data_IF_884507947404
#
_entry.id   IF_884507947404
#
_cell.length_a   1.000
_cell.length_b   1.000
_cell.length_c   1.000
_cell.angle_alpha   90.00
_cell.angle_beta   90.00
_cell.angle_gamma   90.00
#
_symmetry.space_group_name_H-M   'P 1'
#
loop_
_entity.id
_entity.type
_entity.pdbx_description
1 polymer ?
#
# COMPACT_ATOMS: atom_id res chain seq x y z
N UNK A 1 20.91 4.59 -11.95
CA UNK A 1 20.74 4.61 -10.35
C UNK A 1 19.44 5.03 -10.18
N UNK A 2 18.92 4.07 -9.24
CA UNK A 2 17.22 4.22 -8.88
C UNK A 2 17.49 5.13 -7.41
N UNK A 3 17.19 6.37 -7.75
CA UNK A 3 17.16 7.03 -6.45
C UNK A 3 16.04 6.59 -5.19
N UNK A 4 16.32 6.51 -4.26
CA UNK A 4 15.37 5.52 -3.18
C UNK A 4 15.27 7.26 -2.96
N UNK A 5 14.14 7.66 -2.91
CA UNK A 5 13.53 9.04 -2.12
C UNK A 5 12.66 8.35 -1.28
N UNK A 6 12.99 8.52 -0.07
CA UNK A 6 12.68 8.55 1.67
C UNK A 6 11.07 9.38 1.20
N UNK A 7 10.43 8.11 1.76
CA UNK A 7 8.56 9.29 2.10
C UNK A 7 8.33 9.81 3.22
N UNK A 8 8.15 10.55 2.82
CA UNK A 8 7.60 12.25 3.87
C UNK A 8 6.14 11.68 4.05
N UNK A 9 6.62 11.23 5.81
CA UNK A 9 4.96 11.07 6.22
C UNK A 9 4.14 11.69 5.81
N UNK A 10 4.72 13.20 6.12
CA UNK A 10 3.32 14.16 5.89
C UNK A 10 2.76 14.43 4.34
N UNK A 11 2.95 13.90 3.79
CA UNK A 11 2.88 13.60 1.97
C UNK A 11 1.74 12.42 1.70
N UNK A 12 1.69 11.70 3.05
CA UNK A 12 0.49 10.43 2.92
C UNK A 12 -0.75 11.27 3.38
N UNK A 13 -1.65 10.70 2.01
CA UNK A 13 -2.88 10.80 1.86
C UNK A 13 -4.15 9.72 2.48
N UNK A 14 -3.75 8.67 2.52
CA UNK A 14 -4.63 7.25 2.87
C UNK A 14 -4.17 6.42 2.62
N UNK A 15 -4.35 5.05 2.99
CA UNK A 15 -4.05 3.68 3.14
C UNK A 15 -4.96 3.04 2.65
N UNK A 16 -4.91 1.62 2.19
CA UNK A 16 -5.64 0.59 1.62
C UNK A 16 -4.83 -1.07 2.23
N UNK A 17 -5.93 -1.76 2.64
CA UNK A 17 -5.14 -3.27 2.15
C UNK A 17 -5.42 -4.02 0.68
N UNK A 18 -4.28 -4.35 0.43
CA UNK A 18 -4.76 -5.66 -0.53
C UNK A 18 -4.49 -7.15 -0.06
N UNK A 19 -5.85 -8.51 -0.40
CA UNK A 19 -5.33 -9.25 0.01
C UNK A 19 -4.54 -10.08 -0.81
N UNK A 20 -3.55 -11.03 -0.56
CA UNK A 20 -2.99 -11.44 -1.72
C UNK A 20 -2.73 -12.85 -1.17
N UNK A 21 -2.54 -14.02 -2.19
CA UNK A 21 -2.03 -15.17 -1.78
C UNK A 21 -1.60 -15.70 0.30
N UNK A 22 -2.22 -15.68 0.71
CA UNK A 22 -1.35 -16.10 2.12
C UNK A 22 -0.55 -14.73 3.02
N UNK A 23 -1.03 -13.70 2.29
CA UNK A 23 0.14 -12.33 3.19
C UNK A 23 -1.18 -11.29 3.01
N UNK A 24 -1.40 -10.16 3.25
CA UNK A 24 -1.92 -8.82 3.04
C UNK A 24 -0.53 -7.67 2.56
N UNK A 25 -1.30 -7.20 1.97
CA UNK A 25 -0.06 -5.77 1.42
C UNK A 25 -0.84 -4.59 1.54
N UNK A 26 0.01 -3.75 2.29
CA UNK A 26 -0.62 -2.34 3.05
C UNK A 26 -0.17 -1.62 1.49
N UNK A 27 -1.18 -0.78 1.33
CA UNK A 27 -0.05 0.36 -0.17
C UNK A 27 -1.03 1.96 1.19
N UNK A 28 -0.25 2.38 0.90
CA UNK A 28 -0.01 3.81 0.75
C UNK A 28 0.04 4.80 0.15
N UNK A 29 -0.99 5.76 -0.31
CA UNK A 29 -1.44 6.97 -1.43
C UNK A 29 -0.77 8.36 -0.72
N UNK A 30 0.11 9.07 -1.87
CA UNK A 30 0.85 9.83 -1.61
C UNK A 30 0.02 11.16 -2.34
N UNK A 31 -0.16 12.71 -2.07
CA UNK A 31 -0.02 13.64 -2.72
C UNK A 31 0.85 14.06 -3.44
N UNK A 32 2.43 13.44 -3.98
CA UNK A 32 3.20 13.73 -4.71
C UNK A 32 3.07 12.45 -5.76
N UNK A 33 2.74 12.88 -7.12
CA UNK A 33 3.28 11.79 -8.21
C UNK A 33 4.89 11.52 -8.03
N UNK A 34 4.81 10.54 -6.98
CA UNK A 34 6.21 9.52 -6.71
C UNK A 34 5.66 8.60 -7.93
N UNK A 35 6.91 8.06 -8.52
CA UNK A 35 6.97 7.18 -8.89
C UNK A 35 6.36 5.66 -8.42
N UNK A 36 5.46 5.21 -8.40
CA UNK A 36 4.86 3.87 -7.91
C UNK A 36 4.29 4.00 -6.56
N UNK A 37 3.48 3.44 -6.05
CA UNK A 37 2.79 2.60 -4.88
C UNK A 37 3.26 2.41 -4.23
N UNK A 38 3.76 2.55 -2.47
CA UNK A 38 4.09 2.12 -1.68
C UNK A 38 3.39 1.03 -1.07
N UNK A 39 4.07 -0.16 -1.42
CA UNK A 39 3.69 -1.63 -1.01
C UNK A 39 4.58 -2.39 -0.25
N UNK A 40 3.71 -2.36 1.32
CA UNK A 40 4.06 -3.31 2.43
C UNK A 40 3.78 -4.56 2.53
N UNK A 41 4.50 -5.55 2.34
CA UNK A 41 3.75 -7.09 2.32
C UNK A 41 3.94 -6.82 4.42
N UNK A 42 2.77 -7.50 4.72
CA UNK A 42 2.31 -6.88 6.49
C UNK A 42 3.16 -9.01 6.99
N UNK A 43 2.96 -9.85 5.72
CA UNK A 43 3.27 -11.59 6.45
C UNK A 43 2.75 -11.92 7.64
N UNK A 44 2.83 -12.06 9.06
CA UNK A 44 1.67 -12.30 9.74
C UNK A 44 0.94 -11.70 10.93
N UNK A 45 1.50 -10.19 10.38
CA UNK A 45 0.90 -8.71 11.18
C UNK A 45 -0.18 -9.24 11.37
N UNK A 46 -1.25 -8.86 12.57
CA UNK A 46 -2.68 -8.54 12.36
C UNK A 46 -2.98 -7.22 11.70
N UNK A 47 -3.83 -7.46 10.90
CA UNK A 47 -4.22 -6.20 9.90
C UNK A 47 -5.16 -5.29 10.89
N UNK A 48 -5.65 -5.61 12.06
CA UNK A 48 -6.22 -4.96 12.84
C UNK A 48 -5.83 -4.13 13.58
N UNK A 49 -4.33 -4.61 14.09
CA UNK A 49 -3.64 -3.69 14.90
C UNK A 49 -2.58 -2.61 14.05
N UNK A 50 -2.23 -3.05 12.64
CA UNK A 50 -1.96 -2.23 11.67
C UNK A 50 -2.70 -1.31 11.32
N UNK A 51 -4.37 -1.28 11.13
CA UNK A 51 -4.93 -0.38 10.99
C UNK A 51 -5.61 0.80 12.17
N UNK A 52 -6.13 -0.06 13.29
CA UNK A 52 -5.95 0.79 14.49
C UNK A 52 -4.96 1.74 14.55
N UNK A 53 -3.77 1.18 14.50
CA UNK A 53 -2.05 2.12 14.38
C UNK A 53 -2.50 3.47 13.41
N UNK A 54 -3.10 3.19 11.78
CA UNK A 54 -2.57 3.63 10.54
C UNK A 54 -3.78 5.08 10.90
N UNK A 55 -5.19 4.13 11.31
CA UNK A 55 -6.04 5.36 11.19
C UNK A 55 -5.98 6.08 11.81
N UNK A 56 -5.17 6.71 12.95
CA UNK A 56 -4.93 7.65 13.66
C UNK A 56 -3.66 9.01 12.84
N UNK A 57 -3.31 8.90 11.83
CA UNK A 57 -2.68 9.35 10.79
C UNK A 57 -3.42 9.57 10.08
N UNK A 58 -3.75 8.80 9.02
CA UNK A 58 -4.17 8.59 8.15
C UNK A 58 -5.29 7.91 7.37
N UNK A 59 -6.40 8.57 6.45
CA UNK A 59 -7.46 7.97 6.23
C UNK A 59 -7.80 6.43 5.59
N UNK A 60 -8.18 5.16 5.91
CA UNK A 60 -8.23 4.16 5.06
C UNK A 60 -9.31 4.07 3.73
N UNK A 61 -8.61 3.81 2.74
CA UNK A 61 -9.61 4.13 1.80
C UNK A 61 -10.18 2.88 1.20
N UNK A 62 -11.44 2.10 1.57
CA UNK A 62 -12.03 1.08 1.48
C UNK A 62 -12.52 1.12 -0.18
N UNK A 63 -12.23 2.01 -0.99
CA UNK A 63 -13.04 2.17 -2.29
C UNK A 63 -11.47 1.81 -3.27
N UNK A 64 -10.38 1.71 -2.78
CA UNK A 64 -8.98 1.50 -3.62
C UNK A 64 -8.57 0.05 -3.74
N UNK A 65 -8.57 -0.41 -4.80
CA UNK A 65 -8.57 -1.94 -5.36
C UNK A 65 -7.04 -1.33 -6.47
N UNK A 66 -6.57 -3.10 -6.32
CA UNK A 66 -5.33 -3.30 -7.08
C UNK A 66 -5.10 -2.58 -8.15
N UNK A 67 -4.13 -1.72 -8.60
CA UNK A 67 -4.42 -0.97 -10.15
C UNK A 67 -4.09 -2.26 -10.99
N UNK A 68 -4.63 -2.28 -12.08
CA UNK A 68 -5.23 -3.12 -12.96
C UNK A 68 -3.82 -3.70 -13.56
N UNK A 69 -2.68 -2.82 -13.81
CA UNK A 69 -1.40 -3.16 -14.64
C UNK A 69 -0.66 -4.25 -12.93
N UNK A 70 -0.98 -4.24 -12.03
CA UNK A 70 -0.42 -5.03 -10.67
C UNK A 70 -1.48 -6.83 -10.92
N UNK A 71 -2.55 -5.82 -11.15
CA UNK A 71 -3.27 -7.56 -11.31
C UNK A 71 -3.18 -8.03 -12.37
N UNK A 72 -2.75 -7.25 -13.55
CA UNK A 72 -2.56 -8.37 -14.48
C UNK A 72 -0.74 -8.96 -14.56
N UNK A 73 -0.28 -8.29 -13.89
CA UNK A 73 1.32 -8.99 -14.10
C UNK A 73 0.89 -10.33 -12.50
N UNK A 74 0.01 -10.28 -11.85
CA UNK A 74 -0.02 -10.83 -10.85
C UNK A 74 -0.95 -12.45 -11.24
N UNK A 75 -1.67 -12.49 -12.08
CA UNK A 75 -2.43 -13.45 -12.75
C UNK A 75 -1.27 -14.00 -13.73
N UNK A 76 -0.47 -13.00 -14.69
CA UNK A 76 0.88 -13.59 -15.58
C UNK A 76 1.88 -13.89 -15.22
N UNK A 77 2.09 -13.90 -13.54
CA UNK A 77 3.13 -14.02 -13.31
C UNK A 77 4.96 -13.70 -13.79
N UNK A 78 4.31 -12.48 -14.38
CA UNK A 78 5.49 -11.66 -15.24
C UNK A 78 6.28 -10.59 -14.06
#
# INVERSE_FOLDING_TARGET
MIEKKAMIWEDCTGFWFLEGPGYHELHLEHSKKVIGDFVIQTGSQNIEDIRSTLTKFVPELEDRKEARINTLARICKI
#
